data_IF_231625101268
#
_entry.id   IF_231625101268
#
_cell.length_a   1.000
_cell.length_b   1.000
_cell.length_c   1.000
_cell.angle_alpha   90.00
_cell.angle_beta   90.00
_cell.angle_gamma   90.00
#
_symmetry.space_group_name_H-M   'P 1'
#
loop_
_entity.id
_entity.type
_entity.pdbx_description
1 polymer ?
#
# COMPACT_ATOMS: atom_id res chain seq x y z
N UNK A 1 5.01 10.60 8.25
CA UNK A 1 5.49 9.86 9.34
C UNK A 1 6.84 8.94 9.95
N UNK A 2 7.59 9.29 10.47
CA UNK A 2 8.85 8.08 10.70
C UNK A 2 9.12 8.34 12.41
N UNK A 3 9.78 7.44 12.44
CA UNK A 3 10.77 7.29 13.99
C UNK A 3 12.12 7.81 14.11
N UNK A 4 12.14 8.55 14.85
CA UNK A 4 13.53 9.48 15.45
C UNK A 4 13.77 8.82 16.86
N UNK A 5 15.14 8.35 17.45
CA UNK A 5 15.52 8.58 18.81
C UNK A 5 15.68 9.55 19.21
N UNK A 6 14.87 9.92 20.56
CA UNK A 6 15.66 10.79 21.43
C UNK A 6 16.08 10.45 22.26
N UNK A 7 17.09 11.28 23.50
CA UNK A 7 17.92 11.21 24.12
C UNK A 7 17.93 12.28 25.07
N UNK A 8 17.15 11.72 26.46
CA UNK A 8 16.86 12.84 27.03
C UNK A 8 17.30 11.69 29.01
N UNK A 9 17.20 12.75 29.76
CA UNK A 9 17.63 12.31 31.53
C UNK A 9 16.51 11.33 32.11
N UNK A 10 16.45 10.90 32.57
CA UNK A 10 15.30 9.49 32.92
C UNK A 10 14.62 10.39 34.01
N UNK A 11 13.61 10.61 34.23
CA UNK A 11 12.58 11.46 34.82
C UNK A 11 12.80 10.76 35.99
N UNK A 12 12.41 9.60 36.17
CA UNK A 12 12.43 8.85 37.43
C UNK A 12 14.07 8.43 38.12
N UNK A 13 14.64 8.52 37.15
CA UNK A 13 16.55 8.39 38.20
C UNK A 13 17.47 9.00 37.54
N UNK A 14 18.06 9.96 38.02
CA UNK A 14 18.57 11.53 37.21
C UNK A 14 20.02 10.89 36.72
N UNK A 15 20.70 9.74 37.35
CA UNK A 15 21.61 9.82 37.02
C UNK A 15 21.59 9.13 36.30
N UNK A 16 20.85 8.50 35.34
CA UNK A 16 20.57 7.96 34.02
C UNK A 16 19.90 8.61 32.76
N UNK A 17 20.12 8.03 31.56
CA UNK A 17 19.67 8.60 30.01
C UNK A 17 18.52 7.24 29.49
N UNK A 18 17.67 7.44 28.45
CA UNK A 18 16.82 6.99 28.04
C UNK A 18 16.77 7.34 26.91
N UNK A 19 17.51 6.61 25.97
CA UNK A 19 17.40 6.41 24.15
C UNK A 19 16.05 6.00 23.98
N UNK A 20 14.45 6.91 23.54
CA UNK A 20 13.61 6.75 22.90
C UNK A 20 12.79 7.01 21.86
N UNK A 21 12.35 5.82 21.12
CA UNK A 21 12.03 6.32 19.55
C UNK A 21 10.42 7.33 20.15
N UNK A 22 10.54 8.78 19.54
CA UNK A 22 9.61 9.13 19.33
C UNK A 22 9.22 9.45 17.83
N UNK A 23 8.00 8.83 17.53
CA UNK A 23 6.91 9.27 16.21
C UNK A 23 7.42 10.92 16.03
N UNK A 24 7.47 11.13 14.64
CA UNK A 24 7.72 12.50 13.97
C UNK A 24 6.88 12.43 13.21
N UNK A 25 5.46 13.80 12.93
CA UNK A 25 4.71 13.88 12.54
C UNK A 25 5.42 15.00 10.99
N UNK A 26 5.57 15.10 10.01
CA UNK A 26 6.26 16.15 8.57
C UNK A 26 4.60 16.09 7.18
N UNK A 27 4.00 17.21 7.74
CA UNK A 27 3.34 17.82 6.85
C UNK A 27 3.49 18.12 5.26
N UNK A 28 2.98 17.72 4.13
CA UNK A 28 3.69 18.13 2.76
C UNK A 28 2.40 19.17 2.72
N UNK A 29 3.07 20.40 2.28
CA UNK A 29 2.24 21.25 1.70
C UNK A 29 1.92 21.88 0.21
N UNK A 30 2.70 21.25 -0.11
CA UNK A 30 3.15 21.05 -2.09
C UNK A 30 3.44 20.46 -2.87
N UNK A 31 3.47 20.18 -3.97
CA UNK A 31 3.26 18.66 -4.65
C UNK A 31 4.65 18.64 -4.55
N UNK A 32 5.90 19.34 -4.67
CA UNK A 32 6.87 19.13 -4.98
C UNK A 32 7.70 18.54 -3.54
N UNK A 33 7.39 18.71 -2.67
CA UNK A 33 7.35 18.16 -0.89
C UNK A 33 6.68 16.60 -1.09
N UNK A 34 5.97 16.62 -1.48
CA UNK A 34 5.09 15.43 -1.72
C UNK A 34 5.79 14.44 -2.74
N UNK A 35 6.56 14.48 -3.81
CA UNK A 35 7.28 14.26 -4.73
C UNK A 35 8.16 13.15 -4.37
N UNK A 36 7.99 12.17 -3.99
CA UNK A 36 9.38 10.91 -3.55
C UNK A 36 10.05 10.31 -4.67
N UNK A 37 11.07 10.72 -4.57
CA UNK A 37 12.20 10.01 -5.63
C UNK A 37 12.68 8.75 -5.25
N UNK A 38 13.09 7.91 -6.57
CA UNK A 38 14.31 6.74 -5.93
C UNK A 38 15.32 7.25 -5.29
N UNK A 39 16.23 6.16 -4.75
CA UNK A 39 17.47 6.73 -4.03
C UNK A 39 17.44 7.39 -2.71
N UNK A 40 15.89 8.34 -2.54
CA UNK A 40 16.03 8.60 -1.53
C UNK A 40 15.62 7.99 -0.60
N UNK A 41 15.70 8.55 1.15
CA UNK A 41 14.90 7.98 2.12
C UNK A 41 13.52 8.10 1.76
N UNK A 42 12.63 7.19 1.41
CA UNK A 42 11.31 6.83 1.55
C UNK A 42 10.23 6.70 3.20
N UNK A 43 9.27 7.64 3.56
CA UNK A 43 8.68 7.55 4.63
C UNK A 43 8.17 6.16 5.12
N UNK A 44 7.78 5.58 5.82
CA UNK A 44 7.32 4.65 6.37
C UNK A 44 5.98 4.38 6.39
N UNK A 45 5.45 5.68 6.61
CA UNK A 45 4.24 5.74 6.90
C UNK A 45 3.76 6.85 6.13
N UNK A 46 3.06 6.90 4.83
CA UNK A 46 2.51 7.66 4.09
C UNK A 46 0.67 8.21 4.33
N UNK A 47 0.26 9.07 4.67
CA UNK A 47 -0.90 8.92 5.62
C UNK A 47 -1.48 10.34 4.67
N UNK A 48 -2.65 10.01 3.79
CA UNK A 48 -3.64 11.22 3.85
C UNK A 48 -5.03 11.20 4.70
N UNK A 49 -5.09 12.27 4.57
CA UNK A 49 -5.93 12.57 6.08
C UNK A 49 -7.18 14.22 5.73
N UNK A 50 -8.22 13.54 6.01
CA UNK A 50 -8.83 14.82 6.01
C UNK A 50 -8.98 15.63 7.06
N UNK A 51 -7.97 17.04 7.09
CA UNK A 51 -8.03 17.91 8.15
C UNK A 51 -9.55 18.44 8.89
N UNK A 52 -10.40 18.36 8.55
CA UNK A 52 -11.74 18.67 9.04
C UNK A 52 -12.37 17.61 9.73
N UNK A 53 -12.06 15.96 9.54
CA UNK A 53 -12.44 15.03 10.38
C UNK A 53 -11.82 14.25 11.00
N UNK A 54 -12.19 14.34 12.29
CA UNK A 54 -11.32 13.50 13.13
C UNK A 54 -12.23 12.81 13.84
N UNK A 55 -12.01 11.23 14.25
CA UNK A 55 -11.96 9.75 15.09
C UNK A 55 -12.45 10.57 16.62
N UNK A 56 -13.32 9.68 17.32
CA UNK A 56 -13.72 9.84 19.11
C UNK A 56 -12.48 10.36 19.59
N UNK A 57 -11.44 10.01 19.02
CA UNK A 57 -10.20 10.30 19.98
C UNK A 57 -9.43 11.53 19.59
N UNK A 58 -9.66 11.92 18.34
CA UNK A 58 -9.25 13.39 17.91
C UNK A 58 -8.08 13.09 16.99
N UNK A 59 -8.12 12.19 16.43
CA UNK A 59 -7.48 11.68 15.27
C UNK A 59 -7.98 12.17 13.58
N UNK A 60 -6.94 12.63 13.05
CA UNK A 60 -7.52 13.07 12.05
C UNK A 60 -8.08 12.08 11.34
N UNK A 61 -8.97 12.03 10.46
CA UNK A 61 -9.39 10.23 9.58
C UNK A 61 -8.70 10.15 8.37
N UNK A 62 -7.94 9.08 7.64
CA UNK A 62 -7.38 9.02 6.58
C UNK A 62 -7.36 7.77 6.61
N UNK A 63 -6.14 7.82 5.55
CA UNK A 63 -5.88 6.27 4.72
C UNK A 63 -4.23 6.31 4.74
N UNK A 64 -3.70 5.37 4.79
CA UNK A 64 -1.83 4.80 4.93
C UNK A 64 -2.22 4.49 3.68
N UNK A 65 -1.07 5.00 2.62
CA UNK A 65 -0.26 3.98 1.43
C UNK A 65 0.71 2.98 2.32
N UNK A 66 0.68 1.60 1.97
CA UNK A 66 1.96 1.03 2.15
C UNK A 66 2.34 0.36 0.83
N UNK A 67 3.48 0.79 0.38
CA UNK A 67 4.39 0.40 -0.46
C UNK A 67 4.81 -1.01 -0.50
N UNK A 68 4.78 -1.88 -1.56
CA UNK A 68 5.70 -2.83 -1.70
C UNK A 68 6.26 -3.10 -3.14
N UNK A 69 7.60 -2.82 -3.37
CA UNK A 69 7.96 -2.76 -4.67
C UNK A 69 9.70 -2.77 -4.07
N UNK A 70 10.27 -3.17 -5.39
CA UNK A 70 11.56 -3.48 -5.38
C UNK A 70 12.11 -2.28 -6.49
N UNK A 71 11.33 -1.41 -7.19
CA UNK A 71 11.69 -0.77 -8.40
C UNK A 71 12.70 0.40 -8.05
N UNK A 72 13.10 1.17 -9.24
CA UNK A 72 14.19 1.81 -8.89
C UNK A 72 14.50 2.75 -10.15
N UNK A 73 14.86 3.82 -9.93
CA UNK A 73 14.84 4.86 -11.13
C UNK A 73 15.76 4.43 -12.48
N UNK A 74 15.18 3.94 -13.46
CA UNK A 74 15.76 2.80 -14.77
C UNK A 74 16.84 3.62 -15.67
N UNK A 75 16.06 4.96 -15.90
CA UNK A 75 16.99 5.29 -17.44
C UNK A 75 17.14 7.09 -16.73
N UNK A 76 18.57 7.26 -17.24
CA UNK A 76 19.12 8.88 -16.27
C UNK A 76 17.52 9.80 -17.11
N UNK A 77 17.64 10.86 -16.14
CA UNK A 77 16.64 11.81 -15.95
C UNK A 77 17.17 12.86 -17.15
N UNK A 78 16.45 12.83 -18.02
CA UNK A 78 16.02 14.28 -19.09
C UNK A 78 16.51 13.04 -20.47
N UNK A 79 17.08 12.06 -20.69
CA UNK A 79 17.29 11.26 -21.31
C UNK A 79 16.38 11.27 -22.38
N UNK A 80 16.31 11.07 -23.66
CA UNK A 80 15.35 10.57 -24.98
C UNK A 80 14.04 10.13 -24.27
N UNK A 81 13.86 9.07 -24.79
CA UNK A 81 12.85 8.29 -24.23
C UNK A 81 12.50 8.00 -22.45
N UNK A 82 13.08 8.70 -21.43
CA UNK A 82 12.72 9.20 -20.57
C UNK A 82 12.14 10.42 -19.97
N UNK A 83 11.88 11.12 -21.07
CA UNK A 83 10.90 11.96 -21.12
C UNK A 83 9.12 11.47 -21.00
N UNK A 84 8.95 10.50 -21.45
CA UNK A 84 7.87 9.34 -21.97
C UNK A 84 7.14 8.36 -20.73
N UNK A 85 8.39 8.61 -19.72
CA UNK A 85 7.89 7.44 -18.45
C UNK A 85 8.29 8.37 -17.45
N UNK A 86 8.33 9.77 -17.31
CA UNK A 86 8.72 10.83 -16.03
C UNK A 86 8.27 10.53 -15.11
N UNK A 87 7.25 9.94 -14.93
CA UNK A 87 6.29 9.04 -13.78
C UNK A 87 7.58 8.06 -13.03
N UNK A 88 8.49 7.66 -13.78
CA UNK A 88 9.24 6.28 -13.44
C UNK A 88 10.23 7.01 -12.12
N UNK A 89 10.63 8.24 -12.20
CA UNK A 89 11.16 8.46 -11.03
C UNK A 89 10.79 8.55 -9.85
N UNK A 90 9.34 8.04 -9.13
CA UNK A 90 9.02 8.59 -8.19
C UNK A 90 8.43 7.66 -7.81
N UNK A 91 8.16 6.64 -6.58
CA UNK A 91 7.81 5.69 -6.10
C UNK A 91 6.61 5.97 -5.64
N UNK A 92 6.29 7.93 -5.33
CA UNK A 92 4.97 8.13 -5.16
C UNK A 92 4.90 9.63 -5.37
N UNK A 93 3.90 10.32 -6.02
CA UNK A 93 4.30 11.65 -6.28
C UNK A 93 2.33 12.00 -5.88
N UNK A 94 2.43 12.80 -5.35
CA UNK A 94 1.11 13.55 -5.10
C UNK A 94 1.17 15.38 -5.98
N UNK A 95 -0.04 15.52 -6.29
CA UNK A 95 -0.77 16.38 -7.33
C UNK A 95 -1.73 16.77 -6.84
N UNK A 96 -2.14 18.17 -6.95
CA UNK A 96 -4.05 18.37 -7.02
C UNK A 96 -4.90 17.97 -8.55
N UNK A 97 -5.72 17.54 -8.15
CA UNK A 97 -6.44 16.52 -9.13
C UNK A 97 -7.16 18.01 -9.99
N UNK A 98 -6.53 17.39 -11.56
CA UNK A 98 -7.64 18.43 -12.56
C UNK A 98 -7.57 17.35 -13.48
N UNK A 99 -9.03 17.56 -14.31
CA UNK A 99 -9.59 16.86 -15.16
C UNK A 99 -9.12 17.23 -16.92
N UNK A 100 -8.05 17.66 -16.67
CA UNK A 100 -6.99 18.23 -17.85
C UNK A 100 -5.65 16.94 -17.99
N UNK A 101 -5.86 16.30 -16.81
CA UNK A 101 -4.41 15.38 -15.83
C UNK A 101 -4.88 14.40 -15.26
N UNK A 102 -5.47 13.68 -16.79
CA UNK A 102 -6.76 12.03 -16.30
C UNK A 102 -5.74 10.94 -16.72
N UNK A 103 -4.32 10.70 -17.04
CA UNK A 103 -3.33 9.51 -17.62
C UNK A 103 -2.33 9.91 -17.20
N UNK A 104 -1.38 9.21 -16.65
CA UNK A 104 0.55 9.28 -17.13
C UNK A 104 0.97 9.57 -18.41
N UNK A 105 0.03 8.85 -19.27
CA UNK A 105 0.83 8.04 -20.34
C UNK A 105 -1.04 7.98 -21.31
N UNK A 106 -0.26 7.84 -22.60
CA UNK A 106 -1.36 7.71 -23.62
C UNK A 106 -0.62 6.72 -24.87
N UNK A 107 -1.79 5.64 -25.53
CA UNK A 107 -1.15 5.01 -26.36
C UNK A 107 -0.22 5.52 -27.27
N UNK A 108 -0.36 6.46 -27.61
CA UNK A 108 0.78 6.85 -28.86
C UNK A 108 2.08 7.11 -28.00
N UNK A 109 2.01 7.17 -26.81
CA UNK A 109 4.32 7.50 -26.09
C UNK A 109 4.76 6.22 -26.51
N UNK A 110 4.04 5.13 -26.73
CA UNK A 110 5.03 3.90 -26.93
C UNK A 110 5.84 4.62 -28.80
N UNK A 111 5.22 5.05 -28.95
CA UNK A 111 5.81 5.80 -30.49
C UNK A 111 6.44 6.95 -30.20
N UNK A 112 6.02 7.78 -29.50
CA UNK A 112 6.54 9.28 -29.70
C UNK A 112 6.49 9.77 -27.63
N UNK A 113 7.40 9.19 -27.08
CA UNK A 113 7.49 9.37 -26.09
C UNK A 113 8.22 11.28 -25.58
N UNK A 114 8.26 11.89 -26.79
CA UNK A 114 8.79 13.51 -26.56
C UNK A 114 7.92 14.42 -26.07
N UNK A 115 6.61 14.06 -26.02
CA UNK A 115 5.47 14.79 -25.67
C UNK A 115 4.37 14.45 -24.75
N UNK A 116 4.96 14.09 -23.22
CA UNK A 116 3.88 13.70 -22.21
C UNK A 116 3.29 14.61 -21.43
N UNK A 117 1.96 14.47 -21.00
CA UNK A 117 1.28 15.21 -19.65
C UNK A 117 1.21 14.40 -18.41
N UNK A 118 0.97 15.30 -17.19
CA UNK A 118 1.26 15.30 -15.92
C UNK A 118 0.12 14.69 -14.71
N UNK A 119 0.37 14.10 -13.69
CA UNK A 119 -0.38 14.20 -12.49
C UNK A 119 -0.44 12.67 -11.91
N UNK A 120 0.34 12.94 -10.50
CA UNK A 120 0.27 12.11 -9.15
C UNK A 120 -0.18 10.33 -9.55
N UNK A 121 1.22 9.48 -9.04
CA UNK A 121 1.44 7.99 -9.54
C UNK A 121 2.15 7.30 -8.32
N UNK A 122 1.46 6.07 -8.03
CA UNK A 122 1.89 5.13 -7.47
C UNK A 122 2.71 4.17 -8.41
N UNK A 123 4.67 3.96 -8.25
CA UNK A 123 5.42 3.51 -9.11
C UNK A 123 5.91 2.37 -8.90
N UNK A 124 5.19 1.08 -8.68
CA UNK A 124 6.12 0.08 -8.26
C UNK A 124 5.95 -1.09 -9.52
N UNK A 125 7.25 -1.62 -9.41
CA UNK A 125 7.91 -2.42 -10.36
C UNK A 125 9.38 -3.39 -9.45
N UNK A 126 9.70 -4.09 -10.30
CA UNK A 126 11.21 -4.67 -9.70
C UNK A 126 12.54 -4.75 -11.29
N UNK A 127 13.75 -5.32 -10.68
CA UNK A 127 14.61 -5.52 -11.50
C UNK A 127 14.68 -7.00 -12.19
N UNK A 128 14.53 -7.47 -13.34
CA UNK A 128 13.89 -8.84 -13.71
C UNK A 128 15.16 -9.16 -14.38
N UNK A 129 16.54 -9.68 -13.94
CA UNK A 129 17.45 -10.77 -14.31
C UNK A 129 16.95 -12.20 -14.85
N UNK A 130 16.62 -12.24 -16.18
CA UNK A 130 16.16 -13.76 -16.28
C UNK A 130 17.33 -14.83 -16.01
N UNK A 131 16.50 -15.89 -15.40
CA UNK A 131 17.09 -17.17 -14.95
C UNK A 131 16.65 -18.51 -15.52
N UNK A 132 17.42 -19.55 -15.00
CA UNK A 132 16.99 -21.09 -15.59
C UNK A 132 16.08 -21.38 -15.17
N UNK A 133 15.46 -21.04 -13.90
CA UNK A 133 14.05 -21.40 -13.99
C UNK A 133 12.93 -20.46 -13.92
N UNK A 134 13.09 -19.64 -15.22
CA UNK A 134 12.26 -18.98 -15.79
C UNK A 134 11.58 -19.91 -16.57
N UNK A 135 12.26 -20.73 -17.40
CA UNK A 135 12.02 -21.47 -18.31
C UNK A 135 10.54 -22.66 -17.70
N UNK A 136 9.81 -22.76 -18.28
CA UNK A 136 9.15 -22.30 -19.51
C UNK A 136 8.77 -20.74 -19.24
N UNK A 137 8.43 -20.55 -17.96
CA UNK A 137 7.61 -19.48 -18.17
C UNK A 137 8.09 -18.79 -16.48
N UNK A 138 8.43 -17.63 -16.48
CA UNK A 138 8.16 -16.86 -15.26
C UNK A 138 7.60 -17.30 -13.75
N UNK A 139 7.74 -17.84 -12.79
CA UNK A 139 6.67 -17.87 -11.94
C UNK A 139 6.08 -16.86 -11.32
N UNK A 140 5.37 -16.98 -10.48
CA UNK A 140 4.37 -15.73 -9.80
C UNK A 140 5.31 -15.60 -8.48
N UNK A 141 5.28 -16.38 -7.54
CA UNK A 141 6.00 -16.13 -6.52
C UNK A 141 7.05 -15.89 -6.43
N UNK A 142 6.99 -14.45 -5.55
CA UNK A 142 8.66 -13.24 -5.33
C UNK A 142 8.32 -12.53 -6.49
N UNK A 143 7.67 -12.79 -7.92
CA UNK A 143 7.27 -11.60 -8.44
C UNK A 143 6.30 -10.19 -8.38
N UNK A 144 5.49 -10.57 -7.21
CA UNK A 144 4.69 -9.48 -7.15
C UNK A 144 4.64 -8.07 -6.17
N UNK A 145 4.41 -7.48 -6.78
CA UNK A 145 4.57 -5.80 -6.62
C UNK A 145 3.18 -5.10 -6.47
N UNK A 146 3.18 -4.08 -5.44
CA UNK A 146 1.98 -3.70 -5.42
C UNK A 146 2.43 -2.45 -3.80
N UNK A 147 0.66 -2.08 -3.97
CA UNK A 147 0.61 -1.08 -2.47
C UNK A 147 -0.57 -1.28 -1.96
N UNK A 148 -0.61 -0.80 -0.44
CA UNK A 148 -2.48 -1.46 0.03
C UNK A 148 -2.23 0.12 0.58
N UNK A 149 -4.00 0.44 0.27
CA UNK A 149 -4.75 1.57 1.13
C UNK A 149 -5.20 0.68 2.12
N UNK A 150 -4.96 1.38 3.79
CA UNK A 150 -5.20 0.99 4.84
C UNK A 150 -5.74 2.11 5.86
N UNK A 151 -6.94 2.02 5.95
CA UNK A 151 -7.40 2.63 7.45
C UNK A 151 -6.57 3.42 7.85
N UNK A 152 -6.25 4.48 8.55
CA UNK A 152 -5.57 4.88 9.68
C UNK A 152 -6.64 6.15 10.61
N UNK A 153 -6.67 5.92 11.55
CA UNK A 153 -7.47 6.46 12.50
C UNK A 153 -8.58 7.07 11.50
N UNK A 154 -9.17 6.33 10.80
CA UNK A 154 -10.30 6.70 9.91
C UNK A 154 -11.77 6.09 10.54
N UNK A 155 -11.74 5.29 11.16
CA UNK A 155 -12.75 4.39 12.15
C UNK A 155 -12.37 4.90 13.99
N UNK A 156 -13.42 4.50 14.34
CA UNK A 156 -13.74 4.82 15.76
C UNK A 156 -13.11 3.34 16.31
N UNK A 157 -12.85 2.56 15.79
CA UNK A 157 -12.25 0.90 15.92
C UNK A 157 -12.33 0.27 14.56
N UNK A 158 -11.89 -1.14 14.72
CA UNK A 158 -11.62 -2.47 13.47
C UNK A 158 -13.10 -2.16 12.85
N UNK A 159 -13.29 -2.03 11.42
CA UNK A 159 -14.39 -2.08 11.12
C UNK A 159 -14.97 -3.84 10.76
N UNK A 160 -13.61 -4.52 11.27
CA UNK A 160 -14.54 -5.92 10.84
C UNK A 160 -14.74 -6.38 12.05
N UNK A 161 -14.95 -5.69 13.46
CA UNK A 161 -15.68 -5.90 14.59
C UNK A 161 -17.79 -6.30 14.20
N UNK A 162 -18.00 -5.95 13.20
CA UNK A 162 -18.67 -5.97 12.78
C UNK A 162 -19.77 -7.64 12.21
N UNK A 163 -18.01 -8.41 11.72
CA UNK A 163 -18.04 -9.59 11.05
C UNK A 163 -18.56 -10.50 11.84
N UNK A 164 -19.52 -11.11 11.72
CA UNK A 164 -19.98 -12.44 11.93
C UNK A 164 -19.28 -13.75 12.37
N UNK A 165 -18.21 -13.70 11.05
CA UNK A 165 -17.68 -14.48 11.15
C UNK A 165 -16.36 -14.96 12.21
N UNK A 166 -16.61 -14.42 13.06
CA UNK A 166 -15.45 -14.15 14.48
C UNK A 166 -16.35 -15.39 15.57
N UNK A 167 -14.95 -16.13 15.78
CA UNK A 167 -15.03 -17.27 16.59
C UNK A 167 -14.46 -17.10 17.96
N UNK A 168 -14.95 -17.23 19.01
CA UNK A 168 -13.90 -17.00 20.26
C UNK A 168 -14.50 -17.95 21.47
N UNK A 169 -13.51 -18.35 21.45
CA UNK A 169 -13.18 -19.88 22.75
C UNK A 169 -12.70 -19.55 23.89
N UNK A 170 -13.89 -19.73 24.89
CA UNK A 170 -13.26 -19.72 25.89
C UNK A 170 -13.38 -21.13 27.05
N UNK A 171 -12.40 -20.71 28.77
CA UNK A 171 -12.77 -22.22 29.27
C UNK A 171 -14.02 -22.27 29.65
N UNK A 172 -14.50 -23.45 29.65
CA UNK A 172 -15.88 -23.83 30.16
C UNK A 172 -15.79 -24.68 31.26
N UNK A 173 -17.12 -25.24 31.96
CA UNK A 173 -16.56 -26.16 33.03
C UNK A 173 -16.32 -27.82 32.60
N UNK A 174 -15.90 -28.63 33.36
CA UNK A 174 -15.26 -29.73 33.03
C UNK A 174 -14.48 -30.22 32.34
N UNK A 175 -13.49 -29.35 31.34
CA UNK A 175 -12.51 -29.58 30.54
C UNK A 175 -13.15 -29.15 29.58
N UNK A 176 -14.51 -28.78 29.16
CA UNK A 176 -14.96 -28.43 27.82
C UNK A 176 -14.88 -26.92 27.62
N UNK A 177 -14.31 -26.45 26.54
CA UNK A 177 -14.33 -25.07 25.95
C UNK A 177 -15.80 -24.76 25.26
N UNK A 178 -16.12 -23.47 25.95
CA UNK A 178 -17.35 -23.14 25.32
C UNK A 178 -16.88 -21.96 23.89
N UNK A 179 -17.51 -22.44 23.12
CA UNK A 179 -17.54 -21.97 21.49
C UNK A 179 -18.29 -20.90 21.39
N UNK A 180 -18.04 -19.36 21.41
CA UNK A 180 -19.32 -18.50 20.92
C UNK A 180 -18.98 -17.98 19.17
N UNK A 181 -19.99 -18.38 18.42
CA UNK A 181 -20.12 -17.95 17.16
C UNK A 181 -21.27 -17.60 16.56
N UNK A 182 -21.07 -16.89 15.52
CA UNK A 182 -22.40 -15.63 15.09
C UNK A 182 -22.88 -16.23 13.77
N UNK A 183 -22.56 -17.58 13.05
CA UNK A 183 -22.40 -18.23 12.11
C UNK A 183 -22.95 -19.95 12.47
N UNK A 184 -23.77 -20.37 12.02
CA UNK A 184 -23.31 -22.06 12.05
C UNK A 184 -22.30 -22.11 12.36
N UNK A 185 -22.11 -23.87 12.91
CA UNK A 185 -20.44 -24.49 12.74
C UNK A 185 -20.34 -24.78 11.47
N UNK A 186 -21.43 -25.52 10.99
CA UNK A 186 -21.19 -25.73 9.33
C UNK A 186 -22.49 -25.43 8.82
N UNK A 187 -21.48 -24.29 7.40
CA UNK A 187 -22.50 -24.09 6.55
C UNK A 187 -22.27 -25.32 5.50
N UNK A 188 -23.70 -25.76 5.05
CA UNK A 188 -23.75 -26.98 4.41
C UNK A 188 -23.78 -26.97 3.53
N UNK A 189 -23.53 -28.15 2.22
CA UNK A 189 -22.93 -28.68 1.42
C UNK A 189 -21.30 -28.62 0.84
N UNK A 190 -20.33 -29.28 1.15
CA UNK A 190 -19.18 -28.80 1.01
C UNK A 190 -18.14 -28.61 -0.12
N UNK A 191 -19.06 -29.21 -1.38
CA UNK A 191 -18.48 -29.20 -2.49
C UNK A 191 -19.32 -28.68 -3.55
N UNK A 192 -18.84 -27.49 -4.77
CA UNK A 192 -19.57 -27.56 -5.61
C UNK A 192 -19.91 -28.77 -6.73
N UNK A 193 -20.80 -29.30 -7.27
CA UNK A 193 -20.79 -30.22 -8.12
C UNK A 193 -20.61 -29.50 -9.45
N UNK A 194 -20.31 -28.77 -9.84
CA UNK A 194 -19.86 -27.45 -11.39
C UNK A 194 -18.37 -28.08 -11.43
N UNK A 195 -18.23 -29.04 -12.56
CA UNK A 195 -16.77 -29.45 -13.16
C UNK A 195 -16.16 -27.78 -13.71
N UNK A 196 -15.03 -28.01 -13.55
CA UNK A 196 -14.53 -26.97 -14.13
C UNK A 196 -14.61 -26.68 -15.77
N UNK A 197 -14.99 -25.73 -16.00
CA UNK A 197 -15.24 -25.06 -17.58
C UNK A 197 -14.48 -23.44 -18.25
N UNK A 198 -14.41 -24.20 -19.86
CA UNK A 198 -13.34 -23.22 -20.42
C UNK A 198 -13.70 -23.02 -21.94
N UNK A 199 -14.64 -22.19 -22.63
CA UNK A 199 -14.77 -21.79 -23.56
C UNK A 199 -13.44 -21.98 -24.61
N UNK A 200 -12.62 -20.47 -24.32
CA UNK A 200 -11.31 -20.93 -24.92
C UNK A 200 -11.43 -19.75 -26.31
N UNK A 201 -12.83 -19.42 -26.81
CA UNK A 201 -13.40 -18.65 -27.91
C UNK A 201 -13.79 -16.98 -27.33
N UNK A 202 -13.27 -16.29 -28.25
CA UNK A 202 -13.55 -14.79 -27.71
C UNK A 202 -14.51 -14.07 -28.77
N UNK A 203 -15.32 -15.02 -29.82
CA UNK A 203 -15.70 -14.82 -30.98
C UNK A 203 -17.16 -15.38 -30.45
N UNK A 204 -18.55 -15.53 -30.63
CA UNK A 204 -19.71 -16.08 -31.10
C UNK A 204 -19.51 -17.17 -32.45
N UNK A 205 -19.11 -18.01 -32.58
CA UNK A 205 -19.61 -18.84 -33.99
C UNK A 205 -20.71 -18.88 -34.49
#
# INVERSE_FOLDING_TARGET
>A
MSLKYENFTNPWSPDHTIQQSRLVRRQHTNERSAAFRFGKKFPRYLHFYNPNQTNKWGHQKGYRIQFNSHANSVLPRGWMEENGVSWSRYPLAVTRHKDSEATSTTIYIQNDPWEPDLVAWVTVGFLHVPHSEDIPNTATPGNAVGFFLRPFNFFDEDPSLTSRSTVIVRPGKNDKPEVQRWTPEIIGHCVSDKPFFYNGTYSRI
#
